data_IF_173641840564
#
_entry.id   IF_173641840564
#
_cell.length_a   1.000
_cell.length_b   1.000
_cell.length_c   1.000
_cell.angle_alpha   90.00
_cell.angle_beta   90.00
_cell.angle_gamma   90.00
#
_symmetry.space_group_name_H-M   'P 1'
#
loop_
_entity.id
_entity.type
_entity.pdbx_description
1 polymer ?
#
# COMPACT_ATOMS: atom_id res chain seq x y z
N UNK A 1 -8.88 -1.87 16.55
CA UNK A 1 -7.77 -1.49 15.22
C UNK A 1 -8.06 -1.89 13.98
N UNK A 2 -7.90 -1.36 12.53
CA UNK A 2 -7.94 -1.34 11.26
C UNK A 2 -6.76 -1.48 10.49
N UNK A 3 -6.25 -2.23 9.79
CA UNK A 3 -5.71 -2.99 8.89
C UNK A 3 -5.80 -2.55 7.62
N UNK A 4 -5.29 -2.26 6.95
CA UNK A 4 -4.81 -1.89 5.38
C UNK A 4 -4.17 -2.91 4.79
N UNK A 5 -4.27 -3.50 3.89
CA UNK A 5 -4.36 -5.10 2.58
C UNK A 5 -3.89 -4.92 1.49
N UNK A 6 -2.89 -4.52 0.85
CA UNK A 6 -2.28 -4.77 -0.85
C UNK A 6 -2.99 -5.53 -1.39
N UNK A 7 -3.79 -5.57 -1.81
CA UNK A 7 -4.54 -7.17 -3.16
C UNK A 7 -4.51 -6.19 -4.36
N UNK A 8 -5.00 -7.49 -5.24
CA UNK A 8 -5.65 -7.22 -6.76
C UNK A 8 -7.06 -8.12 -6.48
N UNK A 9 -6.84 -9.12 -5.45
CA UNK A 9 -8.44 -9.74 -5.99
C UNK A 9 -8.98 -9.97 -4.47
N UNK A 10 -8.64 -9.71 -3.35
CA UNK A 10 -9.52 -9.68 -2.12
C UNK A 10 -8.78 -10.58 -1.45
N UNK A 11 -8.28 -11.32 -1.87
CA UNK A 11 -7.58 -12.53 -1.10
C UNK A 11 -6.41 -12.73 -0.67
N UNK A 12 -5.36 -12.30 -1.64
CA UNK A 12 -3.98 -12.59 -1.36
C UNK A 12 -3.51 -11.41 -1.36
N UNK A 13 -1.99 -11.28 -0.75
CA UNK A 13 -1.41 -10.37 -0.78
C UNK A 13 -0.51 -9.82 -1.78
N UNK A 14 -0.83 -8.14 -2.56
CA UNK A 14 0.25 -8.03 -3.49
C UNK A 14 2.04 -7.70 -3.15
N UNK A 15 2.59 -8.66 -3.92
CA UNK A 15 3.93 -8.50 -3.69
C UNK A 15 4.41 -7.06 -4.55
N UNK A 16 3.62 -6.85 -5.04
CA UNK A 16 4.05 -5.06 -5.70
C UNK A 16 3.14 -3.90 -5.19
N UNK A 17 3.43 -3.22 -4.54
CA UNK A 17 2.43 -1.75 -3.76
C UNK A 17 1.93 -1.32 -4.97
N UNK A 18 2.77 -0.85 -6.41
CA UNK A 18 3.14 0.06 -7.26
C UNK A 18 1.93 -0.04 -7.78
N UNK A 19 1.40 -1.36 -8.05
CA UNK A 19 0.72 -2.44 -9.32
C UNK A 19 -0.52 -2.74 -8.71
N UNK A 20 -0.85 -2.67 -7.64
CA UNK A 20 -1.94 -3.13 -7.04
C UNK A 20 -3.34 -2.26 -7.34
N UNK A 21 -4.52 -2.53 -7.50
CA UNK A 21 -5.61 -2.02 -8.09
C UNK A 21 -6.68 -1.72 -6.00
N UNK A 22 -6.70 -2.26 -5.27
CA UNK A 22 -7.32 -2.27 -3.85
C UNK A 22 -6.53 -2.21 -2.80
N UNK A 23 -7.25 -1.56 -1.64
CA UNK A 23 -7.03 -1.71 -0.36
C UNK A 23 -7.82 -2.40 0.41
N UNK A 24 -7.86 -3.64 0.93
CA UNK A 24 -9.07 -4.76 1.58
C UNK A 24 -8.31 -3.63 3.20
N UNK A 25 -9.20 -3.27 3.80
CA UNK A 25 -9.13 -2.76 4.91
C UNK A 25 -10.25 -3.76 5.87
N UNK A 26 -9.88 -4.21 6.93
CA UNK A 26 -10.38 -5.46 7.85
C UNK A 26 -10.54 -4.32 9.13
N UNK A 27 -10.99 -4.63 9.86
CA UNK A 27 -11.46 -4.27 11.37
C UNK A 27 -11.70 -5.41 12.11
N UNK A 28 -10.53 -4.93 12.97
CA UNK A 28 -10.18 -6.34 14.16
C UNK A 28 -10.24 -5.72 15.52
N UNK A 29 -11.28 -6.24 16.54
CA UNK A 29 -11.82 -6.20 17.73
C UNK A 29 -11.49 -7.67 18.12
N UNK A 30 -10.71 -7.47 19.90
CA UNK A 30 -10.33 -8.12 20.31
C UNK A 30 -10.18 -10.00 19.68
N UNK A 31 -8.76 -9.45 19.01
CA UNK A 31 -8.66 -10.75 18.29
C UNK A 31 -9.54 -11.52 16.97
N UNK A 32 -10.83 -10.86 16.22
CA UNK A 32 -11.81 -11.00 15.84
C UNK A 32 -11.73 -10.30 14.61
N UNK A 33 -12.05 -10.69 13.79
CA UNK A 33 -12.40 -9.93 12.22
C UNK A 33 -13.87 -9.85 12.65
N UNK A 34 -14.25 -8.09 12.59
CA UNK A 34 -15.43 -7.55 12.82
C UNK A 34 -16.19 -7.55 11.42
N UNK A 35 -15.14 -6.91 10.45
CA UNK A 35 -15.83 -6.69 9.17
C UNK A 35 -14.45 -6.60 8.29
N UNK A 36 -14.37 -6.75 6.83
CA UNK A 36 -13.61 -6.36 5.93
C UNK A 36 -14.28 -5.46 4.71
N UNK A 37 -13.47 -4.48 4.16
CA UNK A 37 -14.17 -3.38 3.32
C UNK A 37 -12.61 -3.70 2.12
N UNK A 38 -13.38 -3.71 0.58
CA UNK A 38 -12.42 -3.40 -0.48
C UNK A 38 -12.32 -2.05 -0.66
N UNK A 39 -11.70 -1.13 -0.94
CA UNK A 39 -11.86 0.22 -0.98
C UNK A 39 -10.37 -0.14 -2.24
N UNK A 40 -11.35 0.59 -3.68
CA UNK A 40 -10.14 0.73 -4.81
C UNK A 40 -9.12 2.01 -4.71
N UNK A 41 -8.19 1.70 -4.92
CA UNK A 41 -7.46 2.77 -4.91
C UNK A 41 -7.34 3.83 -5.81
N UNK A 42 -7.93 5.07 -5.55
CA UNK A 42 -7.77 6.17 -6.73
C UNK A 42 -6.85 6.68 -6.86
N UNK A 43 -5.27 6.30 -6.45
CA UNK A 43 -3.65 6.84 -6.41
C UNK A 43 -3.22 5.77 -7.02
N UNK A 44 -2.46 6.47 -8.00
CA UNK A 44 -1.92 4.87 -9.36
C UNK A 44 -2.31 5.74 -10.39
N UNK A 45 -1.18 4.88 -11.61
CA UNK A 45 -1.53 5.08 -12.83
C UNK A 45 -2.77 4.94 -13.81
N UNK A 46 -3.88 4.44 -12.86
CA UNK A 46 -5.44 4.55 -12.88
C UNK A 46 -6.20 5.29 -12.26
N UNK A 47 -5.45 6.43 -11.98
CA UNK A 47 -6.25 7.90 -11.21
C UNK A 47 -7.14 8.54 -11.84
N UNK A 48 -7.00 8.02 -13.72
CA UNK A 48 -7.43 9.57 -14.43
C UNK A 48 -8.98 9.25 -14.74
N UNK A 49 -9.84 9.52 -13.65
CA UNK A 49 -11.22 9.41 -14.55
C UNK A 49 -11.80 10.39 -13.41
N UNK A 50 -11.77 11.98 -13.38
CA UNK A 50 -12.41 12.60 -13.28
C UNK A 50 -11.62 13.97 -13.15
N UNK A 51 -11.89 14.40 -14.43
CA UNK A 51 -11.44 16.13 -14.79
C UNK A 51 -10.88 17.12 -13.67
N UNK A 52 -9.34 16.65 -13.58
CA UNK A 52 -8.46 18.17 -13.85
C UNK A 52 -7.26 18.26 -14.99
N UNK A 53 -7.16 19.22 -15.69
CA UNK A 53 -6.51 19.56 -16.34
C UNK A 53 -4.81 19.28 -15.58
N UNK A 54 -3.98 18.35 -16.29
CA UNK A 54 -2.87 17.84 -16.12
C UNK A 54 -2.61 17.22 -17.86
N UNK A 55 -1.90 18.00 -18.60
CA UNK A 55 -1.84 17.54 -19.89
C UNK A 55 -0.98 15.86 -20.01
N UNK A 56 -1.76 15.32 -20.96
CA UNK A 56 -1.52 13.83 -21.73
C UNK A 56 -0.43 14.37 -22.43
N UNK A 57 1.41 14.17 -21.72
CA UNK A 57 2.43 13.58 -22.35
C UNK A 57 3.02 12.90 -21.79
N UNK A 58 3.22 11.85 -22.89
CA UNK A 58 4.46 11.19 -21.92
C UNK A 58 4.55 9.75 -21.14
N UNK A 59 3.93 8.67 -21.20
CA UNK A 59 4.68 7.98 -22.26
C UNK A 59 5.85 8.14 -22.47
N UNK A 60 7.08 7.51 -21.61
CA UNK A 60 8.21 7.88 -21.74
C UNK A 60 9.17 9.28 -21.28
N UNK A 61 9.04 9.22 -19.88
CA UNK A 61 10.33 9.81 -19.75
C UNK A 61 11.30 8.90 -18.94
N UNK A 62 11.93 8.17 -20.41
CA UNK A 62 13.22 7.88 -20.15
C UNK A 62 14.10 8.94 -20.16
N UNK A 63 14.45 9.10 -18.85
CA UNK A 63 15.72 9.47 -18.31
C UNK A 63 16.66 8.18 -18.03
N UNK A 64 18.10 8.46 -18.70
CA UNK A 64 18.69 7.73 -18.92
C UNK A 64 19.89 6.94 -17.81
N UNK A 65 18.74 7.41 -16.54
CA UNK A 65 19.01 6.89 -14.93
C UNK A 65 17.90 6.35 -14.10
N UNK A 66 17.31 5.54 -14.11
CA UNK A 66 16.82 4.57 -13.65
C UNK A 66 16.67 4.51 -12.59
N UNK A 67 15.42 5.51 -11.92
CA UNK A 67 15.36 5.77 -10.49
C UNK A 67 13.53 6.60 -10.52
N UNK A 68 12.75 5.07 -10.83
CA UNK A 68 11.28 5.64 -10.07
C UNK A 68 10.68 5.01 -8.73
N UNK A 69 10.47 6.37 -8.22
CA UNK A 69 10.20 6.34 -6.64
C UNK A 69 10.68 7.35 -5.88
N UNK A 70 11.53 8.36 -6.18
CA UNK A 70 12.24 9.47 -5.91
C UNK A 70 11.79 10.94 -6.42
N UNK A 71 11.22 11.88 -5.72
CA UNK A 71 11.27 13.66 -6.39
C UNK A 71 9.58 13.77 -6.03
N UNK A 72 9.67 14.98 -5.69
CA UNK A 72 8.33 15.81 -5.00
C UNK A 72 7.05 15.39 -5.48
N UNK A 73 6.81 14.47 -7.33
CA UNK A 73 5.95 14.50 -7.73
C UNK A 73 5.34 12.75 -7.11
N UNK A 74 6.38 11.99 -6.84
CA UNK A 74 6.26 10.78 -6.14
C UNK A 74 5.33 10.94 -4.45
N UNK A 75 6.22 11.69 -3.94
CA UNK A 75 6.02 12.17 -2.56
C UNK A 75 4.91 12.31 -2.65
N UNK A 76 4.46 13.23 -3.53
CA UNK A 76 2.88 13.73 -3.22
C UNK A 76 2.19 12.58 -3.43
N UNK A 77 2.58 11.90 -4.32
CA UNK A 77 1.76 10.71 -4.60
C UNK A 77 1.34 9.89 -3.75
N UNK A 78 2.49 9.47 -2.96
CA UNK A 78 2.49 8.77 -2.26
C UNK A 78 1.80 8.93 -0.87
N UNK A 79 1.91 10.48 -0.53
CA UNK A 79 1.04 11.27 0.58
C UNK A 79 -1.00 11.03 0.58
N UNK A 80 -0.77 11.12 -0.64
CA UNK A 80 -2.44 10.88 -1.39
C UNK A 80 -3.02 9.44 -1.01
N UNK A 81 -2.00 8.54 -1.17
CA UNK A 81 -2.50 7.39 -0.55
C UNK A 81 -2.04 6.85 0.23
N UNK A 82 -1.71 7.63 1.36
CA UNK A 82 -1.59 7.67 2.56
C UNK A 82 -2.96 7.98 3.22
N UNK A 83 -3.18 8.84 2.38
CA UNK A 83 -4.07 9.70 3.25
C UNK A 83 -5.99 8.98 2.89
N UNK A 84 -5.78 8.06 1.81
CA UNK A 84 -7.08 6.62 1.43
C UNK A 84 -6.95 6.04 2.38
N UNK A 85 -6.17 5.93 3.05
CA UNK A 85 -6.20 4.51 4.31
C UNK A 85 -5.88 5.06 5.64
N UNK A 86 -5.82 6.39 5.97
CA UNK A 86 -5.23 7.44 7.14
C UNK A 86 -6.08 6.72 8.00
N UNK A 87 -7.22 6.32 8.06
CA UNK A 87 -7.60 5.61 9.18
C UNK A 87 -7.50 4.28 9.55
N UNK A 88 -6.47 3.95 8.86
CA UNK A 88 -5.89 2.43 9.61
C UNK A 88 -4.77 2.48 10.23
N UNK A 89 -4.85 1.58 11.25
CA UNK A 89 -3.78 2.00 11.85
C UNK A 89 -1.95 1.11 11.30
N UNK A 90 -2.16 -0.13 10.54
CA UNK A 90 -1.79 -0.88 10.34
C UNK A 90 -1.83 -1.06 8.76
N UNK A 91 -0.54 -1.62 7.89
CA UNK A 91 -0.38 -1.67 5.93
C UNK A 91 0.36 -2.25 6.03
N UNK A 92 -0.60 -3.43 5.94
CA UNK A 92 0.57 -4.62 4.94
C UNK A 92 0.43 -5.04 3.66
N UNK A 93 1.88 -5.23 3.17
CA UNK A 93 1.80 -5.04 1.61
C UNK A 93 3.14 -6.51 1.59
N UNK A 94 2.98 -6.76 0.48
CA UNK A 94 4.45 -7.99 0.03
C UNK A 94 5.76 -7.40 -0.39
N UNK A 95 5.45 -6.17 -0.84
CA UNK A 95 6.84 -4.95 -1.05
C UNK A 95 6.39 -4.21 -1.66
N UNK A 96 6.95 -3.46 -0.88
CA UNK A 96 6.81 -1.53 -1.11
C UNK A 96 8.14 -0.95 -1.58
N UNK A 97 8.38 0.07 -2.70
CA UNK A 97 9.28 0.79 -2.39
C UNK A 97 9.86 1.96 -1.44
N UNK A 98 11.08 2.23 -1.28
CA UNK A 98 11.79 2.99 0.23
C UNK A 98 10.98 4.27 0.12
N UNK A 99 10.92 4.63 -0.88
CA UNK A 99 9.99 6.20 -1.00
C UNK A 99 8.75 6.07 -0.43
N UNK A 100 7.83 5.12 -0.57
CA UNK A 100 6.72 4.80 -0.37
C UNK A 100 6.32 4.25 0.75
N UNK A 101 7.33 3.64 1.21
CA UNK A 101 7.63 2.96 2.89
C UNK A 101 7.73 4.78 4.16
N UNK A 102 8.38 4.96 3.76
CA UNK A 102 8.96 6.62 4.15
C UNK A 102 8.01 7.45 4.22
N UNK A 103 6.84 7.21 3.40
CA UNK A 103 5.83 8.46 3.05
C UNK A 103 5.08 7.48 4.05
N UNK A 104 3.88 6.64 4.22
CA UNK A 104 3.34 5.75 5.14
C UNK A 104 4.00 6.01 6.34
N UNK A 105 4.86 5.56 6.34
CA UNK A 105 5.57 6.01 8.48
C UNK A 105 5.42 7.40 8.46
N UNK A 106 5.64 8.58 7.61
CA UNK A 106 5.24 9.94 8.38
C UNK A 106 4.07 10.35 8.41
N UNK A 107 3.29 9.96 7.89
CA UNK A 107 1.76 9.50 7.76
C UNK A 107 1.23 8.93 9.32
N UNK A 108 2.44 8.04 9.93
CA UNK A 108 1.89 7.59 10.81
C UNK A 108 1.68 6.41 11.04
N UNK A 109 1.38 5.73 9.43
CA UNK A 109 0.83 4.44 9.42
C UNK A 109 1.83 2.92 9.79
N UNK A 110 1.51 2.28 10.18
CA UNK A 110 2.92 1.03 10.61
C UNK A 110 2.75 0.29 9.53
N UNK A 111 3.78 0.12 8.62
CA UNK A 111 3.72 -0.79 7.32
C UNK A 111 4.53 -1.65 7.74
N UNK A 112 4.20 -2.91 7.31
CA UNK A 112 4.79 -4.30 7.53
C UNK A 112 4.78 -4.92 6.19
N UNK A 113 6.12 -5.08 5.77
CA UNK A 113 6.12 -6.07 4.62
C UNK A 113 5.88 -7.94 5.00
N UNK A 114 5.48 -8.10 4.32
CA UNK A 114 5.20 -9.92 4.88
C UNK A 114 5.06 -10.76 3.33
N UNK A 115 5.75 -11.55 3.56
CA UNK A 115 6.28 -13.05 2.09
C UNK A 115 5.04 -13.64 2.15
N UNK A 116 4.05 -13.95 3.38
CA UNK A 116 2.73 -14.44 2.91
C UNK A 116 2.04 -13.96 1.80
N UNK A 117 1.56 -14.83 1.10
CA UNK A 117 0.23 -14.93 0.06
C UNK A 117 -0.83 -15.04 0.15
N UNK A 118 -1.54 -14.96 1.28
CA UNK A 118 -2.84 -15.17 1.52
C UNK A 118 -3.00 -14.00 3.22
N UNK A 119 -3.80 -13.12 2.30
CA UNK A 119 -4.95 -12.13 3.60
C UNK A 119 -4.90 -12.48 4.93
N UNK A 120 -5.58 -13.46 4.84
CA UNK A 120 -6.24 -14.61 5.84
C UNK A 120 -4.81 -15.06 7.03
N UNK A 121 -4.03 -15.77 6.05
CA UNK A 121 -2.41 -15.79 7.00
C UNK A 121 -1.94 -15.08 7.39
N UNK A 122 -1.87 -13.83 6.60
CA UNK A 122 -1.25 -12.48 7.55
C UNK A 122 -2.20 -11.87 8.78
N UNK A 123 -3.34 -11.63 8.56
CA UNK A 123 -4.27 -11.59 9.89
C UNK A 123 -3.50 -12.38 10.90
N UNK A 124 -4.07 -13.75 10.58
CA UNK A 124 -3.74 -14.78 11.94
C UNK A 124 -2.59 -14.35 12.37
N UNK A 125 -1.27 -14.36 11.72
CA UNK A 125 -0.29 -14.16 12.30
C UNK A 125 -0.23 -12.96 12.79
N UNK A 126 -0.23 -11.81 12.33
CA UNK A 126 -0.59 -10.74 12.90
C UNK A 126 -1.63 -10.59 14.55
N UNK A 127 -2.56 -11.34 14.53
CA UNK A 127 -3.33 -11.69 15.49
C UNK A 127 -2.80 -12.54 16.92
N UNK A 128 -1.41 -13.50 16.16
CA UNK A 128 -0.49 -14.09 17.22
C UNK A 128 0.34 -13.02 17.75
N UNK A 129 0.76 -12.33 17.29
CA UNK A 129 2.05 -11.80 17.21
C UNK A 129 3.09 -11.81 16.32
N UNK A 130 2.83 -12.77 15.65
CA UNK A 130 4.07 -13.66 14.64
C UNK A 130 4.03 -13.15 13.29
N UNK A 131 3.65 -12.19 12.94
CA UNK A 131 3.82 -11.54 11.97
C UNK A 131 5.33 -10.72 11.53
N UNK A 132 6.34 -11.26 10.94
CA UNK A 132 7.53 -10.22 11.08
C UNK A 132 7.39 -9.20 9.85
N UNK A 133 8.39 -7.87 9.85
CA UNK A 133 8.09 -7.03 9.38
C UNK A 133 9.43 -7.12 8.57
N UNK A 134 9.47 -7.78 7.16
CA UNK A 134 10.19 -7.56 6.24
C UNK A 134 10.72 -6.74 5.87
N UNK A 135 10.34 -5.32 6.34
CA UNK A 135 10.84 -3.80 5.97
C UNK A 135 12.31 -4.19 5.38
N UNK A 136 12.83 -4.40 6.16
CA UNK A 136 14.74 -4.03 6.00
C UNK A 136 15.29 -4.79 4.88
N UNK A 137 14.33 -5.71 4.65
CA UNK A 137 14.53 -6.34 3.50
C UNK A 137 13.71 -6.67 1.84
N UNK A 138 13.03 -5.57 1.87
CA UNK A 138 11.89 -5.67 1.05
C UNK A 138 11.99 -4.23 0.42
N UNK A 139 12.59 -3.09 1.22
CA UNK A 139 12.32 -1.76 1.09
C UNK A 139 13.87 -1.71 -0.10
N UNK A 140 13.41 -1.63 -0.96
CA UNK A 140 14.64 -1.28 -2.12
C UNK A 140 14.65 -0.35 -2.83
#
# INVERSE_FOLDING_TARGET
MKIAIVTNDGNTVSQHFGRSQYYKVITLENDKVLSDELRQRGTGHFAQGQGQQHSESESSHFNQQGKHGYGQDADNKHALMAQEIGDCDILIAGGMGSGAYESFQRAGLKVVLTDKQYIDESIQALIKGNLKNLADTRTD
#
